data_IF_074963630398
#
_entry.id   IF_074963630398
#
_cell.length_a   1.000
_cell.length_b   1.000
_cell.length_c   1.000
_cell.angle_alpha   90.00
_cell.angle_beta   90.00
_cell.angle_gamma   90.00
#
_symmetry.space_group_name_H-M   'P 1'
#
loop_
_entity.id
_entity.type
_entity.pdbx_description
1 polymer ?
#
# COMPACT_ATOMS: atom_id res chain seq x y z
N UNK A 1 20.55 43.35 59.86
CA UNK A 1 19.73 42.84 58.93
C UNK A 1 20.07 43.28 57.35
N UNK A 2 21.15 42.05 57.24
CA UNK A 2 21.91 42.16 55.86
C UNK A 2 21.02 42.60 55.06
N UNK A 3 21.44 43.13 54.30
CA UNK A 3 20.31 43.56 53.14
C UNK A 3 20.73 42.84 52.00
N UNK A 4 20.17 43.17 50.88
CA UNK A 4 20.32 41.90 49.85
C UNK A 4 21.64 42.05 49.27
N UNK A 5 22.82 41.19 48.99
CA UNK A 5 24.14 41.23 48.77
C UNK A 5 23.97 41.79 47.04
N UNK A 6 24.29 42.76 46.59
CA UNK A 6 24.34 43.32 45.42
C UNK A 6 25.19 42.56 44.46
N UNK A 7 26.21 41.74 44.99
CA UNK A 7 26.67 40.62 43.67
C UNK A 7 26.18 39.35 43.71
N UNK A 8 24.79 39.05 44.14
CA UNK A 8 24.24 37.78 43.80
C UNK A 8 24.07 37.67 42.07
N UNK A 9 24.85 36.95 41.62
CA UNK A 9 24.91 36.22 40.61
C UNK A 9 23.61 35.70 39.82
N UNK A 10 23.00 36.31 38.94
CA UNK A 10 21.88 35.35 38.45
C UNK A 10 22.27 34.03 37.95
N UNK A 11 21.50 33.05 38.29
CA UNK A 11 21.42 31.94 38.02
C UNK A 11 20.48 31.55 37.16
N UNK A 12 20.31 30.65 36.90
CA UNK A 12 19.08 30.53 35.56
C UNK A 12 18.99 29.01 35.97
N UNK A 13 18.12 27.96 36.04
CA UNK A 13 17.94 26.98 36.24
C UNK A 13 17.62 26.03 34.35
N UNK A 14 17.88 25.01 34.65
CA UNK A 14 17.47 24.28 32.91
C UNK A 14 16.39 24.55 33.15
N UNK A 15 15.67 24.72 31.68
CA UNK A 15 14.35 24.13 31.16
C UNK A 15 14.34 22.66 31.47
N UNK A 16 13.28 22.10 31.96
CA UNK A 16 12.03 20.92 32.92
C UNK A 16 11.37 21.07 31.70
N UNK A 17 10.82 19.05 31.54
CA UNK A 17 9.42 18.96 30.90
C UNK A 17 9.50 18.88 29.40
N UNK A 18 10.43 18.53 28.84
CA UNK A 18 10.29 18.83 27.54
C UNK A 18 9.86 17.63 26.75
N UNK A 19 8.70 18.09 26.15
CA UNK A 19 7.71 16.78 25.24
C UNK A 19 7.77 17.12 23.80
N UNK A 20 7.74 16.10 23.37
CA UNK A 20 7.51 16.37 21.47
C UNK A 20 6.28 15.85 20.98
N UNK A 21 6.16 17.12 20.18
CA UNK A 21 4.43 16.67 19.55
C UNK A 21 4.66 16.64 17.92
N UNK A 22 4.35 15.50 17.29
CA UNK A 22 3.92 15.33 15.85
C UNK A 22 3.03 16.52 15.54
N UNK A 23 3.25 17.16 14.82
CA UNK A 23 2.60 18.14 13.41
C UNK A 23 2.17 17.65 12.52
N UNK A 24 2.77 17.27 12.07
CA UNK A 24 3.13 16.33 10.69
C UNK A 24 4.31 15.05 10.43
N UNK A 25 4.37 15.08 9.29
CA UNK A 25 5.41 13.74 9.05
C UNK A 25 6.86 14.68 8.88
N UNK A 26 6.55 15.92 8.65
CA UNK A 26 8.04 16.77 8.40
C UNK A 26 8.26 18.01 10.16
N UNK A 27 7.34 17.79 10.52
CA UNK A 27 7.01 18.77 11.72
C UNK A 27 6.41 18.24 13.05
N UNK A 28 7.24 19.13 14.08
CA UNK A 28 7.49 18.53 15.34
C UNK A 28 7.46 19.67 16.04
N UNK A 29 6.33 19.88 17.30
CA UNK A 29 6.16 20.87 18.23
C UNK A 29 7.04 20.20 19.11
N UNK A 30 8.26 21.13 19.89
CA UNK A 30 9.08 20.83 21.07
C UNK A 30 8.19 21.87 21.98
N UNK A 31 7.29 21.60 23.20
CA UNK A 31 7.62 22.17 24.46
C UNK A 31 8.49 21.91 25.43
N UNK A 32 8.17 23.17 26.68
CA UNK A 32 9.18 22.91 28.18
C UNK A 32 8.32 23.61 29.48
N UNK A 33 8.63 23.72 30.14
CA UNK A 33 8.43 23.79 31.27
C UNK A 33 9.09 25.84 31.65
N UNK A 34 8.62 26.75 32.18
CA UNK A 34 8.65 27.83 32.34
C UNK A 34 10.28 28.01 33.37
N UNK A 35 11.48 28.71 32.96
CA UNK A 35 12.38 29.03 34.03
C UNK A 35 11.88 30.48 34.57
N UNK A 36 12.49 30.56 35.56
CA UNK A 36 12.17 32.07 36.41
C UNK A 36 13.78 32.94 35.89
N UNK A 37 13.48 34.18 35.71
CA UNK A 37 13.98 35.03 35.06
C UNK A 37 14.60 34.96 33.67
N UNK A 38 13.92 34.07 32.99
CA UNK A 38 14.26 33.70 32.04
C UNK A 38 13.13 35.04 31.08
N UNK A 39 14.02 35.29 29.75
CA UNK A 39 13.68 36.57 29.04
C UNK A 39 13.22 35.82 27.24
N UNK A 40 13.67 34.80 27.27
CA UNK A 40 13.81 34.25 26.30
C UNK A 40 14.32 32.62 26.20
N UNK A 41 13.88 31.91 25.14
CA UNK A 41 14.54 29.96 25.33
C UNK A 41 15.15 30.21 24.28
N UNK A 42 16.36 29.65 23.90
CA UNK A 42 17.15 29.26 23.17
C UNK A 42 17.20 27.43 22.54
N UNK A 43 16.55 27.42 21.37
CA UNK A 43 16.08 25.81 20.72
C UNK A 43 17.05 25.52 20.00
N UNK A 44 18.04 24.24 20.03
CA UNK A 44 18.81 23.31 19.45
C UNK A 44 18.23 22.22 18.75
N UNK A 45 19.14 22.01 17.69
CA UNK A 45 18.61 20.84 17.19
C UNK A 45 19.91 19.84 17.04
N UNK A 46 19.91 18.63 16.74
CA UNK A 46 20.87 17.89 15.60
C UNK A 46 20.22 16.45 15.45
N UNK A 47 20.25 16.23 14.34
CA UNK A 47 20.19 14.82 13.76
C UNK A 47 21.32 13.70 14.27
N UNK A 48 20.58 11.83 13.87
CA UNK A 48 21.20 11.13 14.10
C UNK A 48 22.46 10.89 13.21
N UNK A 49 23.64 11.18 13.51
CA UNK A 49 24.24 10.72 13.15
C UNK A 49 25.94 11.75 12.92
N UNK A 50 24.92 13.57 13.66
CA UNK A 50 25.60 14.71 13.80
C UNK A 50 26.32 14.66 15.27
N UNK A 51 27.51 15.65 15.55
CA UNK A 51 28.25 15.66 16.76
C UNK A 51 27.55 16.87 17.54
N UNK A 52 27.09 17.52 16.59
CA UNK A 52 27.01 19.00 17.63
C UNK A 52 25.88 19.89 17.22
N UNK A 53 25.10 20.22 18.03
CA UNK A 53 23.97 21.12 18.17
C UNK A 53 23.66 22.13 17.23
N UNK A 54 22.69 22.26 16.59
CA UNK A 54 22.91 23.76 15.90
C UNK A 54 21.98 24.44 16.42
N UNK A 55 21.53 25.84 16.55
CA UNK A 55 20.87 26.97 17.34
C UNK A 55 19.48 26.62 16.32
N UNK A 56 18.49 26.80 16.48
CA UNK A 56 16.94 26.62 15.25
C UNK A 56 16.75 27.85 15.72
N UNK A 57 16.83 28.87 16.60
CA UNK A 57 16.43 30.12 16.72
C UNK A 57 15.61 29.83 18.38
N UNK A 58 15.34 31.46 18.86
CA UNK A 58 15.04 32.08 19.34
C UNK A 58 13.62 32.44 20.18
N UNK A 59 12.72 31.74 21.05
CA UNK A 59 11.42 32.69 21.49
C UNK A 59 11.62 33.34 22.81
N UNK A 60 10.86 34.39 22.92
CA UNK A 60 10.31 34.89 24.08
C UNK A 60 9.86 34.10 25.42
N UNK A 61 9.56 34.63 26.17
CA UNK A 61 9.50 33.53 27.73
C UNK A 61 8.00 33.36 27.78
N UNK A 62 7.13 34.10 26.99
CA UNK A 62 5.87 34.05 27.14
C UNK A 62 5.37 33.31 26.25
N UNK A 63 6.54 32.47 25.42
CA UNK A 63 5.93 31.23 24.52
C UNK A 63 6.92 30.02 24.90
N UNK A 64 6.58 29.05 25.42
CA UNK A 64 6.76 27.94 25.76
C UNK A 64 7.16 26.58 25.21
N UNK A 65 7.41 27.48 23.66
CA UNK A 65 7.53 26.14 22.59
C UNK A 65 8.16 26.66 21.37
N UNK A 66 8.17 25.68 20.40
CA UNK A 66 9.32 25.88 19.30
C UNK A 66 8.10 24.68 18.25
N UNK A 67 8.17 25.11 16.79
CA UNK A 67 7.75 24.35 15.66
C UNK A 67 8.82 24.48 15.09
N UNK A 68 9.62 22.97 15.00
CA UNK A 68 10.21 22.51 13.69
C UNK A 68 9.97 21.96 12.55
N UNK A 69 9.60 22.88 11.54
CA UNK A 69 9.21 22.18 10.46
C UNK A 69 9.98 21.46 9.46
N UNK A 70 11.18 20.93 9.46
CA UNK A 70 11.87 20.73 8.61
C UNK A 70 12.78 19.55 9.52
N UNK A 71 12.16 18.92 10.08
CA UNK A 71 12.51 17.22 10.04
C UNK A 71 11.98 15.83 9.44
N UNK A 72 13.46 15.29 8.63
CA UNK A 72 13.07 14.36 8.50
C UNK A 72 12.64 13.22 8.84
N UNK A 73 11.43 12.68 7.63
CA UNK A 73 10.50 11.23 8.42
C UNK A 73 11.30 9.83 8.27
N UNK A 74 11.35 9.48 9.37
CA UNK A 74 12.15 8.24 9.37
C UNK A 74 13.78 8.42 10.14
N UNK A 75 14.31 9.87 10.51
CA UNK A 75 15.31 10.01 10.92
C UNK A 75 15.32 10.49 12.56
N UNK A 76 16.23 10.00 13.36
CA UNK A 76 16.09 10.92 14.75
C UNK A 76 16.64 11.99 15.27
N UNK A 77 15.84 12.72 15.64
CA UNK A 77 16.11 14.03 16.01
C UNK A 77 16.44 14.66 17.44
N UNK A 78 17.05 15.41 17.88
CA UNK A 78 17.69 15.52 19.07
C UNK A 78 17.47 16.66 19.67
N UNK A 79 16.70 17.29 20.34
CA UNK A 79 16.49 18.50 20.90
C UNK A 79 16.61 18.96 22.24
N UNK A 80 17.51 20.66 22.69
CA UNK A 80 17.78 21.10 23.55
C UNK A 80 17.18 22.45 24.08
N UNK A 81 17.37 23.09 24.56
CA UNK A 81 16.27 24.18 25.37
C UNK A 81 17.46 24.70 26.35
N UNK A 82 17.33 25.82 26.37
CA UNK A 82 18.25 26.67 26.90
C UNK A 82 17.56 28.18 27.55
N UNK A 83 17.45 28.19 28.75
CA UNK A 83 17.11 29.70 29.23
C UNK A 83 18.11 30.47 28.91
N UNK A 84 17.25 31.89 28.74
CA UNK A 84 18.70 33.27 28.55
C UNK A 84 17.76 34.32 29.51
N UNK A 85 18.54 34.57 30.00
CA UNK A 85 18.44 36.38 30.45
C UNK A 85 19.11 37.22 30.09
N UNK A 86 18.55 38.11 29.00
CA UNK A 86 18.75 39.21 28.50
C UNK A 86 18.70 40.34 29.25
N UNK A 87 19.80 41.21 29.58
CA UNK A 87 19.78 42.65 30.14
C UNK A 87 20.55 43.89 29.55
N UNK A 88 20.19 44.70 29.64
CA UNK A 88 20.84 45.73 29.42
C UNK A 88 21.72 46.73 30.34
N UNK A 89 23.02 46.92 29.86
CA UNK A 89 23.85 48.27 30.56
C UNK A 89 24.11 49.02 29.73
N UNK A 90 23.11 50.00 29.64
CA UNK A 90 23.58 51.11 28.57
C UNK A 90 23.06 50.55 27.30
N UNK A 91 23.69 51.01 26.42
CA UNK A 91 23.51 50.15 25.02
C UNK A 91 23.61 48.58 24.64
N UNK A 92 24.72 48.11 25.75
CA UNK A 92 24.92 46.61 25.93
C UNK A 92 24.32 45.58 26.26
N UNK A 93 24.38 44.70 25.44
CA UNK A 93 23.38 43.33 25.88
C UNK A 93 24.26 42.42 26.69
N UNK A 94 23.55 42.32 27.88
CA UNK A 94 24.52 41.02 28.83
C UNK A 94 23.55 39.88 28.36
N UNK A 95 24.12 38.76 28.73
CA UNK A 95 23.25 37.04 28.38
C UNK A 95 23.80 36.17 29.45
N UNK A 96 22.72 36.25 30.50
CA UNK A 96 22.98 34.83 30.98
C UNK A 96 21.96 33.62 30.63
N UNK A 97 22.82 32.57 31.01
CA UNK A 97 22.64 31.54 30.11
C UNK A 97 22.37 30.55 31.28
N UNK A 98 20.99 29.31 31.07
CA UNK A 98 21.21 28.35 31.84
C UNK A 98 22.22 27.34 31.29
N UNK A 99 22.44 25.90 31.98
CA UNK A 99 22.51 24.92 31.39
C UNK A 99 21.52 23.97 30.47
N UNK A 100 22.04 23.60 29.44
CA UNK A 100 21.14 22.66 28.54
C UNK A 100 19.95 22.40 29.27
N UNK A 101 18.76 22.42 28.69
CA UNK A 101 17.74 21.07 29.28
C UNK A 101 18.30 19.42 29.01
N UNK A 102 17.41 18.44 29.49
CA UNK A 102 17.85 17.25 29.10
C UNK A 102 17.45 16.95 27.66
N UNK A 103 17.90 16.12 26.99
CA UNK A 103 17.64 15.66 25.48
C UNK A 103 16.21 14.81 25.30
N UNK A 104 15.95 15.76 24.34
CA UNK A 104 14.31 14.86 23.78
C UNK A 104 14.73 14.43 22.91
N UNK A 105 15.01 13.22 22.63
CA UNK A 105 14.44 12.32 21.50
C UNK A 105 13.26 12.37 20.71
N UNK A 106 13.80 12.19 19.35
CA UNK A 106 12.25 12.38 18.69
C UNK A 106 12.62 11.75 17.20
N UNK A 107 10.88 11.46 16.70
CA UNK A 107 11.43 10.96 15.20
C UNK A 107 10.21 11.12 14.89
N UNK A 108 9.79 11.84 13.59
CA UNK A 108 8.37 11.43 12.49
C UNK A 108 8.59 10.43 11.84
N UNK A 109 7.48 9.96 11.26
CA UNK A 109 7.35 8.52 10.03
C UNK A 109 6.41 9.21 9.21
N UNK A 110 6.56 9.23 8.29
CA UNK A 110 5.72 9.15 7.18
C UNK A 110 4.09 7.73 7.30
N UNK A 111 3.50 8.76 6.36
CA UNK A 111 2.37 7.69 6.85
C UNK A 111 2.44 6.88 5.41
N UNK A 112 2.20 5.44 5.75
CA UNK A 112 2.19 4.38 4.76
C UNK A 112 1.07 4.67 3.53
N UNK A 113 1.28 4.03 2.68
CA UNK A 113 0.10 3.50 1.18
C UNK A 113 -0.91 2.56 1.20
N UNK A 114 -1.72 2.66 1.63
CA UNK A 114 -2.45 1.32 1.97
C UNK A 114 -2.75 0.87 -0.16
N UNK A 115 -2.46 -0.36 -0.34
CA UNK A 115 -3.18 0.17 -2.10
C UNK A 115 -4.32 -0.85 -1.57
N UNK A 116 -4.88 -1.11 -2.81
CA UNK A 116 -6.17 -1.59 -2.58
C UNK A 116 -6.82 -2.93 -2.22
N UNK A 117 -7.48 -3.14 -1.04
CA UNK A 117 -7.63 -4.58 -0.28
C UNK A 117 -8.31 -5.42 -1.32
N UNK A 118 -7.53 -6.49 -1.25
CA UNK A 118 -8.12 -7.69 -2.14
C UNK A 118 -8.81 -8.98 -1.62
N UNK A 119 -10.03 -9.30 -2.22
CA UNK A 119 -10.59 -10.36 -1.79
C UNK A 119 -10.00 -11.91 -1.77
N UNK A 120 -9.48 -12.76 -0.85
CA UNK A 120 -8.13 -13.73 -0.61
C UNK A 120 -9.37 -14.86 -0.76
N UNK A 121 -10.67 -15.04 -0.56
CA UNK A 121 -11.43 -16.26 -0.07
C UNK A 121 -12.49 -15.58 0.30
N UNK A 122 -13.19 -16.31 0.88
CA UNK A 122 -15.00 -16.24 1.66
C UNK A 122 -14.99 -15.23 2.83
N UNK A 123 -13.44 -15.76 3.63
CA UNK A 123 -13.77 -15.03 4.82
C UNK A 123 -12.82 -14.02 4.79
N UNK A 124 -11.45 -13.87 3.78
CA UNK A 124 -10.30 -13.06 4.00
C UNK A 124 -9.91 -12.00 2.84
N UNK A 125 -9.21 -10.93 3.46
CA UNK A 125 -8.73 -9.99 2.80
C UNK A 125 -7.21 -9.97 2.78
N UNK A 126 -6.83 -9.30 1.88
CA UNK A 126 -5.14 -9.39 1.73
C UNK A 126 -5.28 -7.80 1.79
N UNK A 127 -4.10 -7.46 2.10
CA UNK A 127 -3.98 -5.82 2.49
C UNK A 127 -2.36 -5.52 2.05
N UNK A 128 -2.00 -4.90 1.91
CA UNK A 128 -0.63 -4.48 0.95
C UNK A 128 -0.63 -3.29 1.53
N UNK A 129 0.78 -2.71 1.90
CA UNK A 129 1.16 -1.25 1.75
C UNK A 129 2.21 -0.57 1.59
N UNK A 130 2.68 0.27 1.39
CA UNK A 130 4.08 0.75 1.37
C UNK A 130 5.61 0.58 2.41
N UNK A 131 6.28 -0.07 2.60
CA UNK A 131 7.23 0.46 3.23
C UNK A 131 7.67 1.85 3.91
N UNK A 132 7.83 1.83 5.18
CA UNK A 132 8.22 3.54 5.66
C UNK A 132 9.61 3.59 6.67
N UNK A 133 10.44 4.11 6.32
CA UNK A 133 11.41 4.56 6.58
C UNK A 133 11.22 4.71 8.05
N UNK A 134 12.19 4.20 9.08
CA UNK A 134 12.40 4.47 10.27
C UNK A 134 11.32 3.27 10.79
N UNK A 135 10.05 2.88 10.47
CA UNK A 135 9.40 2.02 10.59
C UNK A 135 9.94 0.38 11.38
N UNK A 136 9.77 0.04 13.04
CA UNK A 136 9.77 -1.07 12.86
C UNK A 136 8.76 -2.22 12.58
N UNK A 137 7.69 -1.54 12.79
CA UNK A 137 5.92 -2.27 12.96
C UNK A 137 4.95 -1.92 12.00
N UNK A 138 4.09 -2.42 12.06
CA UNK A 138 2.89 -1.33 11.73
C UNK A 138 1.55 -1.92 12.55
N UNK A 139 0.55 -0.97 12.47
CA UNK A 139 -0.31 -1.34 13.29
C UNK A 139 -1.77 -1.20 11.91
N UNK A 140 -2.99 -2.18 11.76
CA UNK A 140 -3.75 -2.14 10.85
C UNK A 140 -5.45 -2.28 11.91
N UNK A 141 -5.93 -0.99 11.65
CA UNK A 141 -7.11 -0.78 12.09
C UNK A 141 -8.57 -1.19 10.63
N UNK A 142 -9.54 -1.26 11.39
CA UNK A 142 -10.84 -1.93 10.14
C UNK A 142 -12.12 -1.50 11.45
N UNK A 143 -12.72 -1.34 10.10
CA UNK A 143 -14.21 -0.80 10.76
C UNK A 143 -15.48 -1.31 9.40
N UNK A 144 -16.79 -1.40 9.66
CA UNK A 144 -17.82 -1.34 8.89
C UNK A 144 -17.97 -0.54 8.29
N UNK A 145 -17.52 1.08 8.67
CA UNK A 145 -17.66 2.32 8.42
C UNK A 145 -16.70 3.05 7.99
N UNK A 146 -16.85 3.54 6.33
CA UNK A 146 -15.67 4.49 5.54
C UNK A 146 -15.33 5.37 6.75
N UNK A 147 -15.65 5.87 7.50
CA UNK A 147 -14.98 7.45 8.33
C UNK A 147 -14.96 7.31 9.92
N UNK A 148 -15.32 5.94 10.46
CA UNK A 148 -15.56 5.74 11.80
C UNK A 148 -15.66 4.54 12.66
N UNK A 149 -15.33 4.67 13.64
CA UNK A 149 -15.30 3.15 14.39
C UNK A 149 -14.37 2.38 13.92
N UNK A 150 -13.06 2.62 13.85
CA UNK A 150 -12.03 2.37 13.39
C UNK A 150 -11.34 1.34 14.18
N UNK A 151 -11.23 -0.01 14.78
CA UNK A 151 -10.80 -0.81 16.20
C UNK A 151 -9.14 -1.49 15.46
N UNK A 152 -8.02 -1.47 16.33
CA UNK A 152 -7.40 -2.29 16.34
C UNK A 152 -7.16 -3.65 15.55
N UNK A 153 -6.74 -4.35 14.39
CA UNK A 153 -6.68 -5.84 14.33
C UNK A 153 -5.77 -6.36 14.33
N UNK A 154 -5.04 -6.07 14.10
CA UNK A 154 -3.82 -6.60 14.10
C UNK A 154 -2.43 -5.46 14.56
N UNK A 155 -1.58 -5.57 14.73
CA UNK A 155 -0.12 -4.89 16.00
C UNK A 155 1.44 -5.37 15.22
N UNK A 156 2.26 -5.05 15.74
CA UNK A 156 3.30 -5.32 15.34
C UNK A 156 4.03 -6.47 14.24
N UNK A 157 3.14 -6.24 13.18
CA UNK A 157 3.86 -6.55 11.97
C UNK A 157 4.46 -5.76 11.09
N UNK A 158 5.61 -6.57 11.19
CA UNK A 158 6.91 -6.40 10.71
C UNK A 158 7.05 -6.02 8.98
N UNK A 159 6.09 -6.68 8.65
CA UNK A 159 6.01 -6.73 6.68
C UNK A 159 4.99 -5.78 6.60
N UNK A 160 5.42 -5.65 5.76
CA UNK A 160 4.00 -4.95 4.77
C UNK A 160 2.88 -5.54 3.63
N UNK A 161 2.36 -6.75 4.73
CA UNK A 161 1.63 -7.48 3.83
C UNK A 161 0.84 -7.80 5.62
N UNK A 162 -0.43 -8.37 5.25
CA UNK A 162 -1.20 -8.97 6.41
C UNK A 162 -2.78 -9.57 5.40
N UNK A 163 -3.25 -10.44 5.85
CA UNK A 163 -4.46 -11.18 5.79
C UNK A 163 -5.24 -11.14 7.22
N UNK A 164 -6.45 -10.04 6.58
CA UNK A 164 -7.27 -10.03 7.58
C UNK A 164 -8.76 -11.30 7.48
N UNK A 165 -8.97 -12.20 8.14
CA UNK A 165 -9.76 -13.52 8.34
C UNK A 165 -10.59 -13.47 9.37
N UNK A 166 -11.42 -14.79 9.17
CA UNK A 166 -12.79 -14.43 10.47
C UNK A 166 -13.47 -13.44 9.47
N UNK A 167 -13.98 -12.87 8.56
CA UNK A 167 -14.41 -11.65 8.03
C UNK A 167 -15.77 -12.97 7.36
N UNK A 168 -17.33 -11.57 7.96
CA UNK A 168 -18.31 -12.11 7.18
C UNK A 168 -18.52 -11.68 5.70
N UNK A 169 -18.81 -12.98 5.07
CA UNK A 169 -18.75 -12.71 3.27
C UNK A 169 -19.85 -12.03 3.04
N UNK A 170 -19.78 -11.24 1.51
CA UNK A 170 -20.09 -10.34 0.98
C UNK A 170 -20.60 -8.54 1.90
N UNK A 171 -19.81 -8.18 2.87
CA UNK A 171 -19.51 -7.29 3.61
C UNK A 171 -18.17 -6.41 3.45
N UNK A 172 -18.69 -5.20 3.48
CA UNK A 172 -17.72 -4.18 3.04
C UNK A 172 -17.36 -3.71 4.38
N UNK A 173 -15.55 -3.67 4.44
CA UNK A 173 -14.40 -3.37 5.23
C UNK A 173 -13.80 -2.63 4.86
N UNK A 174 -13.81 -1.46 5.88
CA UNK A 174 -12.96 -0.13 5.44
C UNK A 174 -11.44 -0.72 6.25
N UNK A 175 -10.05 -0.37 5.64
CA UNK A 175 -8.82 -0.70 6.64
C UNK A 175 -8.17 0.91 6.17
N UNK A 176 -7.24 0.68 7.49
CA UNK A 176 -6.13 1.70 7.58
C UNK A 176 -5.30 1.16 8.33
N UNK A 177 -3.87 1.96 7.97
CA UNK A 177 -2.38 1.34 8.87
C UNK A 177 -1.83 2.66 9.23
N UNK A 178 -0.89 2.43 10.10
CA UNK A 178 0.18 3.11 10.36
C UNK A 178 1.54 2.40 10.95
N UNK A 179 2.57 3.15 10.69
CA UNK A 179 4.19 2.73 10.57
C UNK A 179 3.82 3.36 12.49
N UNK A 180 4.87 2.05 13.24
CA UNK A 180 5.23 2.22 14.43
C UNK A 180 6.90 2.36 14.81
N UNK A 181 7.11 2.76 15.70
CA UNK A 181 8.89 2.54 15.97
C UNK A 181 8.65 2.89 17.17
N UNK A 182 9.54 2.17 18.15
CA UNK A 182 9.53 2.41 19.38
C UNK A 182 11.24 2.39 19.78
N UNK A 183 11.52 3.51 20.72
CA UNK A 183 12.95 3.54 20.96
C UNK A 183 13.41 2.86 21.92
N UNK A 184 14.71 2.94 22.66
CA UNK A 184 15.41 2.36 23.67
C UNK A 184 14.67 2.37 24.44
N UNK A 185 13.54 3.07 25.00
CA UNK A 185 13.22 3.71 26.00
C UNK A 185 11.83 3.59 26.75
N UNK A 186 11.26 2.70 25.43
CA UNK A 186 10.32 2.20 25.38
C UNK A 186 9.21 2.88 24.67
N UNK A 187 9.20 3.70 24.66
CA UNK A 187 8.41 5.03 23.79
C UNK A 187 7.81 4.62 22.55
N UNK A 188 6.96 4.81 22.14
CA UNK A 188 5.75 4.59 20.29
C UNK A 188 5.80 5.51 20.06
N UNK A 189 6.34 5.60 18.78
CA UNK A 189 6.35 6.82 17.65
C UNK A 189 5.35 6.40 16.72
N UNK A 190 4.37 7.04 16.20
CA UNK A 190 3.33 6.69 15.74
C UNK A 190 3.55 7.43 14.17
N UNK A 191 3.20 7.59 12.58
CA UNK A 191 2.73 7.73 11.71
C UNK A 191 1.37 8.21 11.91
N UNK A 192 0.90 9.25 10.89
CA UNK A 192 -0.16 9.28 10.70
C UNK A 192 -1.34 7.88 9.69
N UNK A 193 -2.22 7.88 9.86
CA UNK A 193 -3.11 6.70 9.02
C UNK A 193 -2.54 7.17 7.72
N UNK A 194 -2.56 5.64 6.71
CA UNK A 194 -2.44 5.95 5.55
C UNK A 194 -3.82 6.13 4.87
N UNK A 195 -4.20 6.39 3.61
CA UNK A 195 -5.56 6.41 3.29
C UNK A 195 -6.37 5.67 3.52
N UNK A 196 -7.77 5.52 3.76
CA UNK A 196 -8.70 3.98 4.03
C UNK A 196 -8.41 3.06 2.49
N UNK A 197 -8.91 1.88 2.75
CA UNK A 197 -8.59 1.09 1.65
C UNK A 197 -10.47 0.29 2.07
N UNK A 198 -11.16 -0.08 0.52
CA UNK A 198 -12.03 -0.92 1.03
C UNK A 198 -11.93 -2.46 0.41
N UNK A 199 -12.18 -3.46 1.08
CA UNK A 199 -12.21 -4.71 0.57
C UNK A 199 -13.22 -5.53 1.03
N UNK A 200 -13.99 -6.65 0.24
CA UNK A 200 -14.79 -7.47 0.40
C UNK A 200 -13.85 -9.04 0.60
N UNK A 201 -14.76 -9.70 1.41
CA UNK A 201 -14.30 -11.33 1.31
C UNK A 201 -14.70 -12.11 -0.05
N UNK A 202 -13.95 -12.56 -0.84
CA UNK A 202 -14.38 -12.74 -2.13
C UNK A 202 -13.69 -13.69 -3.00
N UNK A 203 -13.67 -14.71 -3.29
CA UNK A 203 -13.04 -15.95 -3.84
C UNK A 203 -12.33 -15.07 -5.25
N UNK A 204 -11.24 -15.89 -5.17
CA UNK A 204 -10.50 -15.41 -6.90
C UNK A 204 -10.95 -16.46 -7.66
N UNK A 205 -11.36 -15.78 -9.05
CA UNK A 205 -11.94 -17.02 -9.90
C UNK A 205 -11.03 -17.77 -10.64
N UNK A 206 -11.54 -18.84 -10.71
CA UNK A 206 -10.70 -19.67 -11.26
C UNK A 206 -11.42 -19.72 -12.94
N UNK A 207 -10.22 -19.31 -13.88
CA UNK A 207 -10.75 -19.16 -15.31
C UNK A 207 -10.19 -19.80 -16.44
N UNK A 208 -10.86 -20.08 -17.59
CA UNK A 208 -10.47 -21.52 -18.34
C UNK A 208 -11.07 -20.31 -20.14
N UNK A 209 -10.05 -20.88 -20.49
CA UNK A 209 -10.50 -20.64 -22.26
C UNK A 209 -10.20 -21.63 -23.30
N UNK A 210 -11.39 -21.84 -23.84
CA UNK A 210 -11.40 -22.45 -24.92
C UNK A 210 -11.96 -21.42 -26.18
N UNK A 211 -11.33 -22.37 -27.43
CA UNK A 211 -11.76 -21.46 -28.72
C UNK A 211 -13.57 -22.23 -29.16
N UNK A 212 -13.86 -21.67 -29.66
CA UNK A 212 -15.63 -22.03 -29.98
C UNK A 212 -15.86 -20.83 -30.93
N UNK A 213 -15.35 -22.04 -32.53
CA UNK A 213 -15.45 -21.12 -33.65
C UNK A 213 -14.59 -20.84 -33.72
N UNK A 214 -14.57 -19.29 -34.13
CA UNK A 214 -13.90 -17.96 -34.50
C UNK A 214 -13.32 -17.32 -33.18
N UNK A 215 -14.15 -18.00 -32.32
CA UNK A 215 -14.61 -16.92 -30.64
C UNK A 215 -13.04 -17.77 -30.05
N UNK A 216 -13.11 -16.70 -28.97
CA UNK A 216 -12.51 -17.28 -27.12
C UNK A 216 -13.87 -17.30 -26.51
N UNK A 217 -14.00 -18.88 -26.08
CA UNK A 217 -15.52 -18.66 -24.73
C UNK A 217 -14.41 -18.94 -23.54
N UNK A 218 -14.46 -18.10 -22.86
CA UNK A 218 -13.83 -17.56 -21.37
C UNK A 218 -15.16 -18.11 -20.30
N UNK A 219 -14.58 -19.39 -19.57
CA UNK A 219 -15.57 -19.59 -18.70
C UNK A 219 -15.21 -19.87 -16.95
N UNK A 220 -15.77 -19.58 -15.92
CA UNK A 220 -15.17 -19.45 -14.43
C UNK A 220 -16.75 -19.55 -13.77
N UNK A 221 -16.45 -20.46 -12.68
CA UNK A 221 -17.09 -20.77 -11.58
C UNK A 221 -17.93 -19.56 -11.21
N UNK A 222 -18.94 -19.41 -10.82
CA UNK A 222 -19.25 -18.44 -9.66
C UNK A 222 -18.44 -18.14 -8.51
N UNK A 223 -18.03 -16.99 -8.24
CA UNK A 223 -17.30 -16.64 -6.86
C UNK A 223 -18.02 -16.11 -5.67
N UNK A 224 -18.03 -16.55 -4.65
CA UNK A 224 -18.48 -16.53 -3.72
C UNK A 224 -17.78 -14.87 -3.32
N UNK A 225 -19.03 -14.10 -2.99
CA UNK A 225 -19.93 -12.47 -2.87
C UNK A 225 -18.98 -11.85 -4.09
N UNK A 226 -18.84 -12.50 -5.57
CA UNK A 226 -19.25 -11.44 -6.29
C UNK A 226 -20.26 -10.80 -6.90
N UNK A 227 -20.56 -9.65 -7.58
CA UNK A 227 -21.89 -9.19 -8.23
C UNK A 227 -21.69 -8.95 -9.77
N UNK A 228 -20.56 -9.28 -9.95
CA UNK A 228 -19.65 -8.63 -11.62
C UNK A 228 -17.99 -9.58 -11.55
N UNK A 229 -17.85 -9.25 -12.86
CA UNK A 229 -16.09 -9.74 -13.40
C UNK A 229 -15.58 -8.21 -13.66
N UNK A 230 -14.65 -8.36 -14.03
CA UNK A 230 -13.88 -7.55 -14.87
C UNK A 230 -12.67 -8.67 -15.85
N UNK A 231 -12.85 -8.36 -16.90
CA UNK A 231 -11.92 -9.06 -18.04
C UNK A 231 -11.18 -8.42 -18.29
N UNK A 232 -9.69 -9.05 -18.41
CA UNK A 232 -8.29 -8.25 -18.99
C UNK A 232 -7.98 -9.14 -20.28
N UNK A 233 -7.01 -9.25 -21.32
CA UNK A 233 -7.00 -9.59 -22.68
C UNK A 233 -5.59 -8.88 -22.70
N UNK A 234 -4.63 -9.41 -23.33
CA UNK A 234 -2.89 -8.85 -24.06
C UNK A 234 -3.50 -9.82 -25.12
N UNK A 235 -2.79 -9.63 -26.18
CA UNK A 235 -2.60 -10.15 -27.58
C UNK A 235 -0.37 -10.57 -27.51
N UNK A 236 -0.67 -11.20 -28.10
CA UNK A 236 0.91 -11.91 -28.39
C UNK A 236 1.50 -11.96 -26.29
N UNK A 237 3.29 -12.26 -26.49
CA UNK A 237 3.80 -12.38 -25.14
C UNK A 237 4.09 -11.23 -24.77
N UNK A 238 4.58 -10.10 -25.44
CA UNK A 238 5.00 -8.92 -25.13
C UNK A 238 3.76 -8.15 -25.26
N UNK A 239 2.89 -7.95 -25.12
CA UNK A 239 2.01 -7.08 -25.35
C UNK A 239 1.65 -6.77 -23.89
N UNK A 240 0.77 -5.58 -23.49
CA UNK A 240 0.35 -5.06 -22.63
C UNK A 240 -1.52 -5.27 -22.44
N UNK A 241 -2.09 -5.62 -21.14
CA UNK A 241 -3.36 -6.28 -20.75
C UNK A 241 -3.96 -4.69 -20.67
N UNK A 242 -5.20 -4.91 -21.16
CA UNK A 242 -6.11 -4.38 -21.62
C UNK A 242 -7.69 -4.58 -21.25
N UNK A 243 -7.99 -3.65 -20.35
CA UNK A 243 -9.63 -4.08 -20.00
C UNK A 243 -10.66 -4.46 -21.39
N UNK A 244 -10.75 -6.05 -21.46
CA UNK A 244 -11.66 -6.48 -22.07
C UNK A 244 -13.25 -6.03 -22.01
N UNK A 245 -13.66 -6.30 -20.70
CA UNK A 245 -14.76 -6.10 -20.48
C UNK A 245 -15.33 -5.90 -18.77
N UNK A 246 -16.65 -5.66 -18.67
CA UNK A 246 -16.91 -5.34 -17.26
C UNK A 246 -18.42 -6.30 -17.47
N UNK A 247 -18.30 -7.22 -16.41
CA UNK A 247 -19.94 -8.24 -16.66
C UNK A 247 -20.53 -8.05 -15.52
N UNK A 248 -22.04 -8.47 -15.24
CA UNK A 248 -22.75 -8.75 -14.33
C UNK A 248 -22.12 -9.84 -13.64
N UNK A 249 -22.82 -10.79 -12.92
CA UNK A 249 -22.53 -11.74 -11.84
C UNK A 249 -22.91 -13.47 -13.08
N UNK A 250 -22.59 -13.17 -14.12
CA UNK A 250 -22.06 -14.12 -15.65
C UNK A 250 -21.14 -14.56 -15.05
N UNK A 251 -21.14 -16.21 -15.08
CA UNK A 251 -19.73 -17.21 -15.78
C UNK A 251 -19.25 -17.36 -16.59
N UNK A 252 -19.84 -17.00 -17.75
CA UNK A 252 -18.65 -17.08 -19.00
C UNK A 252 -18.87 -15.42 -19.64
N UNK A 253 -18.03 -15.39 -21.14
CA UNK A 253 -18.03 -14.09 -21.87
C UNK A 253 -17.34 -14.99 -22.78
N UNK A 254 -18.14 -14.68 -24.64
CA UNK A 254 -17.57 -14.88 -25.54
C UNK A 254 -16.78 -13.67 -25.96
N UNK A 255 -14.92 -13.63 -26.18
CA UNK A 255 -14.66 -12.58 -27.02
C UNK A 255 -14.17 -13.28 -28.42
N UNK A 256 -15.24 -12.28 -28.86
CA UNK A 256 -15.85 -12.35 -30.76
C UNK A 256 -14.55 -11.62 -31.55
N UNK A 257 -13.79 -10.95 -30.69
CA UNK A 257 -12.62 -9.59 -31.22
C UNK A 257 -11.08 -10.43 -31.44
N UNK A 258 -11.02 -12.08 -31.75
CA UNK A 258 -10.07 -12.42 -31.89
C UNK A 258 -9.56 -12.87 -33.15
N UNK A 259 -8.23 -12.78 -33.63
CA UNK A 259 -7.78 -13.35 -34.95
C UNK A 259 -7.29 -14.09 -34.80
N UNK A 260 -7.38 -15.08 -35.72
CA UNK A 260 -7.00 -16.33 -35.95
C UNK A 260 -5.62 -16.37 -36.40
N UNK A 261 -4.20 -17.34 -35.48
CA UNK A 261 -3.30 -17.21 -35.60
C UNK A 261 -2.82 -16.61 -34.72
N UNK A 262 -2.95 -16.38 -33.56
CA UNK A 262 -2.85 -15.51 -32.74
C UNK A 262 -2.94 -15.60 -31.35
N UNK A 263 -1.87 -15.35 -30.66
CA UNK A 263 -1.27 -16.00 -28.77
C UNK A 263 -2.44 -14.54 -28.01
N UNK A 264 -3.72 -15.42 -27.37
CA UNK A 264 -4.35 -14.22 -26.40
C UNK A 264 -4.19 -14.83 -25.03
N UNK A 265 -3.37 -13.77 -24.65
CA UNK A 265 -3.82 -13.88 -22.32
C UNK A 265 -4.68 -13.61 -21.88
N UNK A 266 -5.44 -14.21 -21.36
CA UNK A 266 -6.81 -13.68 -20.08
C UNK A 266 -6.43 -13.55 -18.78
N UNK A 267 -7.00 -12.38 -17.72
CA UNK A 267 -7.09 -12.77 -16.28
C UNK A 267 -8.40 -11.90 -16.22
N UNK A 268 -9.56 -12.33 -14.91
CA UNK A 268 -10.31 -12.05 -14.10
C UNK A 268 -10.01 -11.28 -13.04
N UNK A 269 -10.59 -10.88 -12.55
CA UNK A 269 -11.05 -10.57 -11.10
C UNK A 269 -12.73 -10.97 -11.14
N UNK A 270 -12.69 -11.35 -9.43
CA UNK A 270 -14.55 -11.05 -9.04
C UNK A 270 -14.40 -9.35 -8.65
N UNK A 271 -15.71 -9.40 -8.42
CA UNK A 271 -15.67 -7.43 -8.23
C UNK A 271 -17.01 -7.34 -7.62
N UNK A 272 -17.26 -6.72 -6.95
CA UNK A 272 -18.04 -5.89 -5.77
C UNK A 272 -18.59 -4.29 -5.35
N UNK A 273 -19.42 -3.65 -5.79
CA UNK A 273 -19.53 -2.32 -4.88
C UNK A 273 -19.77 -2.33 -4.01
N UNK A 274 -19.32 -1.40 -2.87
CA UNK A 274 -19.31 -1.21 -1.77
C UNK A 274 -19.48 0.47 -1.74
N UNK A 275 -20.05 1.15 -1.38
CA UNK A 275 -20.76 2.82 -1.55
C UNK A 275 -20.09 3.09 -2.45
N UNK A 276 -19.25 3.93 -2.30
CA UNK A 276 -18.04 4.73 -3.74
C UNK A 276 -17.15 3.67 -3.79
N UNK A 277 -16.69 2.67 -3.72
CA UNK A 277 -15.72 1.99 -3.63
C UNK A 277 -15.79 0.86 -4.80
N UNK A 278 -15.15 0.24 -5.65
CA UNK A 278 -15.32 -1.21 -6.16
C UNK A 278 -14.34 -2.00 -5.51
N UNK A 279 -14.75 -3.21 -4.93
CA UNK A 279 -14.07 -3.72 -4.05
C UNK A 279 -13.48 -5.17 -5.32
N UNK A 280 -12.46 -5.65 -5.16
CA UNK A 280 -11.85 -6.99 -6.71
C UNK A 280 -11.46 -8.28 -5.31
N UNK A 281 -11.57 -9.23 -5.87
CA UNK A 281 -10.67 -9.88 -5.55
C UNK A 281 -8.84 -10.28 -6.16
N UNK A 282 -8.30 -11.05 -5.53
CA UNK A 282 -7.05 -11.26 -6.35
C UNK A 282 -7.66 -11.76 -7.95
N UNK A 283 -6.71 -11.55 -8.50
CA UNK A 283 -6.76 -12.19 -10.42
C UNK A 283 -7.15 -13.39 -10.36
N UNK A 284 -7.31 -14.04 -11.13
CA UNK A 284 -7.77 -15.75 -11.71
C UNK A 284 -6.08 -15.50 -11.85
N UNK A 285 -5.74 -17.23 -11.88
CA UNK A 285 -4.32 -17.39 -12.67
C UNK A 285 -4.64 -16.66 -14.18
N UNK A 286 -3.60 -16.67 -15.02
CA UNK A 286 -3.71 -16.22 -16.23
C UNK A 286 -3.75 -17.12 -17.28
N UNK A 287 -4.55 -17.24 -18.00
CA UNK A 287 -4.67 -18.36 -19.01
C UNK A 287 -4.72 -17.80 -20.78
N UNK A 288 -3.64 -18.47 -21.33
CA UNK A 288 -3.83 -18.25 -22.83
C UNK A 288 -4.49 -19.22 -23.48
N UNK A 289 -4.31 -19.12 -24.75
CA UNK A 289 -4.80 -20.05 -25.81
C UNK A 289 -4.20 -19.38 -27.40
N UNK A 290 -3.93 -20.24 -28.46
CA UNK A 290 -3.68 -19.93 -29.27
C UNK A 290 -5.10 -19.51 -30.44
N UNK A 291 -5.17 -18.87 -31.06
CA UNK A 291 -6.33 -19.09 -32.08
C UNK A 291 -6.38 -19.82 -32.95
N UNK A 292 -6.79 -20.99 -33.34
CA UNK A 292 -6.15 -21.71 -34.47
C UNK A 292 -7.59 -21.05 -35.84
N UNK A 293 -7.07 -21.52 -37.12
CA UNK A 293 -7.89 -21.67 -37.94
C UNK A 293 -8.49 -22.89 -38.04
N UNK A 294 -9.82 -23.15 -38.94
CA UNK A 294 -10.04 -24.40 -39.53
C UNK A 294 -9.17 -25.14 -40.39
N UNK A 295 -8.89 -26.59 -40.08
CA UNK A 295 -8.63 -27.69 -41.24
C UNK A 295 -9.70 -27.66 -42.33
N UNK A 296 -9.50 -27.25 -43.16
CA UNK A 296 -10.08 -28.61 -44.85
C UNK A 296 -9.77 -29.45 -45.11
N UNK A 297 -10.50 -30.28 -45.40
CA UNK A 297 -10.11 -31.74 -45.46
C UNK A 297 -10.33 -31.47 -47.51
N UNK A 298 -9.63 -31.19 -47.95
CA UNK A 298 -9.43 -31.10 -49.50
C UNK A 298 -9.87 -32.65 -50.53
N UNK A 299 -9.15 -33.51 -50.29
CA UNK A 299 -9.74 -34.91 -50.68
C UNK A 299 -9.17 -35.79 -49.66
N UNK A 300 -10.02 -37.13 -50.35
CA UNK A 300 -9.10 -38.15 -50.08
C UNK A 300 -9.62 -39.34 -50.55
N UNK A 301 -8.21 -39.97 -51.33
CA UNK A 301 -8.21 -40.25 -52.98
C UNK A 301 -7.39 -41.46 -52.70
N UNK A 302 -8.71 -42.67 -53.21
CA UNK A 302 -7.81 -44.47 -53.08
C UNK A 302 -7.17 -44.21 -54.44
N UNK A 303 -5.71 -44.67 -54.36
CA UNK A 303 -4.88 -44.56 -55.39
C UNK A 303 -4.40 -46.30 -55.56
N UNK A 304 -5.50 -46.75 -55.31
CA UNK A 304 -5.48 -48.12 -55.75
C UNK A 304 -4.28 -48.93 -55.27
N UNK A 305 -3.47 -48.89 -54.06
CA UNK A 305 -2.59 -48.82 -53.48
C UNK A 305 -3.23 -49.05 -51.57
N UNK A 306 -2.88 -50.09 -51.02
CA UNK A 306 -3.59 -50.37 -49.71
C UNK A 306 -4.17 -49.50 -48.76
N UNK A 307 -3.51 -47.57 -48.86
CA UNK A 307 -3.11 -47.12 -48.16
C UNK A 307 -4.35 -46.24 -49.04
N UNK A 308 -4.92 -44.67 -48.69
CA UNK A 308 -5.67 -44.17 -48.67
C UNK A 308 -4.74 -42.69 -48.42
N UNK A 309 -4.71 -42.09 -49.43
CA UNK A 309 -4.02 -40.66 -48.98
C UNK A 309 -5.33 -39.49 -49.06
N UNK A 310 -5.08 -39.07 -47.78
CA UNK A 310 -5.82 -37.93 -47.39
C UNK A 310 -4.73 -36.56 -47.55
N UNK A 311 -5.88 -35.60 -48.49
CA UNK A 311 -5.15 -34.27 -48.44
C UNK A 311 -6.00 -33.34 -47.56
N UNK A 312 -5.06 -32.22 -47.04
CA UNK A 312 -6.02 -31.14 -46.50
C UNK A 312 -4.71 -29.73 -46.47
N UNK A 313 -5.64 -28.23 -46.47
CA UNK A 313 -5.03 -27.19 -46.42
C UNK A 313 -4.13 -27.17 -45.52
N UNK A 314 -2.74 -27.29 -46.06
CA UNK A 314 -1.71 -26.52 -44.69
C UNK A 314 -1.45 -25.81 -44.23
N UNK A 315 -1.86 -24.77 -44.89
CA UNK A 315 -2.07 -23.51 -44.73
C UNK A 315 -2.80 -22.51 -43.00
N UNK A 316 -3.46 -23.65 -42.00
CA UNK A 316 -4.32 -23.48 -41.13
C UNK A 316 -3.27 -22.43 -40.12
N UNK A 317 -3.65 -21.08 -40.07
CA UNK A 317 -2.83 -20.21 -39.37
C UNK A 317 -2.51 -20.05 -37.75
N UNK A 318 -1.74 -20.30 -37.12
CA UNK A 318 -1.53 -20.80 -35.71
C UNK A 318 -1.21 -22.38 -35.33
N UNK A 319 -1.20 -22.98 -36.65
CA UNK A 319 -1.26 -24.52 -36.52
C UNK A 319 0.24 -24.61 -36.40
N UNK A 320 0.93 -25.51 -35.69
CA UNK A 320 2.89 -26.11 -35.84
C UNK A 320 2.40 -27.70 -35.94
N UNK A 321 1.47 -28.27 -35.94
CA UNK A 321 1.61 -29.91 -36.39
C UNK A 321 -0.04 -30.31 -36.79
N UNK A 322 -0.57 -31.51 -37.00
CA UNK A 322 -1.73 -31.88 -37.32
C UNK A 322 -1.64 -33.42 -36.87
N UNK A 323 -2.92 -33.47 -36.26
CA UNK A 323 -3.15 -34.46 -36.15
C UNK A 323 -4.54 -35.40 -37.07
N UNK A 324 -4.51 -36.23 -37.91
CA UNK A 324 -5.03 -37.26 -38.41
C UNK A 324 -6.11 -38.39 -37.52
N UNK A 325 -6.90 -38.40 -37.46
CA UNK A 325 -7.93 -39.62 -36.94
C UNK A 325 -8.80 -40.15 -38.24
N UNK A 326 -8.99 -41.80 -38.30
CA UNK A 326 -9.63 -42.37 -38.84
C UNK A 326 -10.51 -43.65 -37.92
N UNK A 327 -11.85 -43.88 -38.42
CA UNK A 327 -12.69 -44.99 -38.26
C UNK A 327 -13.18 -45.70 -39.25
N UNK A 328 -12.95 -46.56 -38.98
CA UNK A 328 -13.80 -47.97 -39.75
C UNK A 328 -15.23 -48.02 -39.69
N UNK A 329 -16.06 -46.90 -39.08
CA UNK A 329 -17.41 -46.77 -38.89
C UNK A 329 -17.95 -45.23 -38.68
N UNK A 330 -18.76 -45.12 -39.93
CA UNK A 330 -19.50 -43.52 -39.55
C UNK A 330 -19.88 -43.03 -38.65
N UNK A 331 -20.44 -43.59 -37.53
CA UNK A 331 -20.90 -43.34 -35.88
C UNK A 331 -19.37 -43.02 -35.49
N UNK A 332 -18.43 -42.87 -35.27
CA UNK A 332 -16.71 -42.73 -34.77
C UNK A 332 -16.06 -40.85 -35.40
N UNK A 333 -16.84 -40.47 -35.97
CA UNK A 333 -16.42 -39.31 -36.74
C UNK A 333 -16.61 -38.28 -35.75
N UNK A 334 -15.86 -37.94 -34.78
CA UNK A 334 -15.87 -36.71 -33.99
C UNK A 334 -14.29 -36.29 -34.05
#
# INVERSE_FOLDING_TARGET
MNGPDPYRELVLLQPTDLIGTTLSETSVRIGWGSVAFATQYDVYRKFGGETSYTLLGSVPNNRLYYEDTNVTPGQAVYYRVRAVNVSYDGEQAKYVYSPDSQTLSYMTLAKPKLEDPRGLGADTIRLNWSSVSGAQTYEVQMSTNATSGFTTVRTDLTGTLCNATGLKKATGYYFRVRAVRVFSSGEKFYSEYSNVGCGTPMDRPELTVVQSGNNALLSWPASSGATGYIIYRKTGASGSYTLLAKTGAVTSFVDASINLGEVYYYFIYSMRPVGSYNCFSLSSERVYFTALGSVNLCAVRNTGKQEPTIDWDTTVLGATKYYVYGSTTMAGLY
#
